data_IF_614164308677
#
_entry.id   IF_614164308677
#
_cell.length_a   1.000
_cell.length_b   1.000
_cell.length_c   1.000
_cell.angle_alpha   90.00
_cell.angle_beta   90.00
_cell.angle_gamma   90.00
#
_symmetry.space_group_name_H-M   'P 1'
#
loop_
_entity.id
_entity.type
_entity.pdbx_description
1 polymer ?
#
# COMPACT_ATOMS: atom_id res chain seq x y z
N UNK A 1 -13.02 -72.74 -13.41
CA UNK A 1 -14.51 -71.61 -13.84
C UNK A 1 -15.04 -71.45 -12.91
N UNK A 2 -14.98 -69.78 -12.30
CA UNK A 2 -15.93 -68.95 -11.75
C UNK A 2 -15.16 -67.31 -11.80
N UNK A 3 -15.68 -66.73 -12.73
CA UNK A 3 -15.02 -65.23 -12.43
C UNK A 3 -15.41 -64.44 -11.18
N UNK A 4 -14.10 -63.88 -10.23
CA UNK A 4 -14.47 -62.57 -9.37
C UNK A 4 -14.84 -61.09 -9.77
N UNK A 5 -16.03 -61.11 -9.59
CA UNK A 5 -16.45 -59.85 -9.77
C UNK A 5 -15.27 -58.76 -9.50
N UNK A 6 -14.83 -57.93 -10.51
CA UNK A 6 -13.93 -56.79 -10.44
C UNK A 6 -15.17 -55.56 -10.92
N UNK A 7 -15.74 -55.08 -9.46
CA UNK A 7 -16.45 -54.06 -9.45
C UNK A 7 -15.56 -52.79 -9.45
N UNK A 8 -15.52 -51.96 -10.54
CA UNK A 8 -15.07 -50.92 -10.78
C UNK A 8 -15.96 -49.59 -10.33
N UNK A 9 -15.55 -49.28 -8.97
CA UNK A 9 -15.49 -48.27 -8.25
C UNK A 9 -14.96 -47.00 -8.89
N UNK A 10 -15.97 -46.51 -9.45
CA UNK A 10 -15.18 -45.39 -10.06
C UNK A 10 -15.22 -43.52 -9.29
N UNK A 11 -14.30 -43.86 -8.75
CA UNK A 11 -13.90 -42.81 -7.75
C UNK A 11 -13.88 -41.37 -8.98
N UNK A 12 -15.32 -40.73 -9.27
CA UNK A 12 -15.12 -39.57 -10.10
C UNK A 12 -14.98 -38.15 -9.09
N UNK A 13 -13.94 -38.43 -8.24
CA UNK A 13 -13.64 -37.20 -7.93
C UNK A 13 -13.42 -35.61 -9.16
N UNK A 14 -14.51 -35.35 -8.61
CA UNK A 14 -15.50 -34.10 -9.44
C UNK A 14 -14.69 -33.02 -8.85
N UNK A 15 -13.47 -33.19 -8.40
CA UNK A 15 -12.82 -31.99 -8.17
C UNK A 15 -13.39 -30.55 -9.17
N UNK A 16 -14.36 -29.96 -8.59
CA UNK A 16 -14.73 -28.61 -8.61
C UNK A 16 -13.62 -27.70 -8.87
N UNK A 17 -13.48 -27.69 -9.97
CA UNK A 17 -12.45 -26.70 -10.66
C UNK A 17 -13.50 -25.69 -10.50
N UNK A 18 -13.26 -24.94 -9.56
CA UNK A 18 -13.70 -23.27 -9.07
C UNK A 18 -12.85 -22.76 -10.32
N UNK A 19 -13.32 -21.91 -11.35
CA UNK A 19 -12.57 -21.19 -12.06
C UNK A 19 -12.40 -20.31 -10.65
N UNK A 20 -10.90 -20.19 -10.60
CA UNK A 20 -10.52 -18.90 -10.08
C UNK A 20 -10.73 -17.82 -11.26
N UNK A 21 -12.37 -17.22 -11.12
CA UNK A 21 -12.53 -16.29 -11.97
C UNK A 21 -11.21 -15.06 -11.55
N UNK A 22 -10.77 -14.68 -12.90
CA UNK A 22 -9.27 -13.66 -13.04
C UNK A 22 -10.37 -12.59 -12.30
N UNK A 23 -9.82 -12.39 -11.46
CA UNK A 23 -10.34 -11.26 -9.92
C UNK A 23 -9.93 -9.93 -11.46
N UNK A 24 -10.97 -9.12 -11.90
CA UNK A 24 -11.03 -8.12 -12.47
C UNK A 24 -9.84 -7.06 -11.95
N UNK A 25 -9.11 -6.85 -12.36
CA UNK A 25 -7.69 -5.70 -11.78
C UNK A 25 -8.49 -5.45 -10.92
N UNK A 26 -7.62 -5.46 -9.73
CA UNK A 26 -8.95 -4.86 -8.52
C UNK A 26 -8.82 -3.41 -8.55
N UNK A 27 -9.92 -3.01 -7.89
CA UNK A 27 -10.33 -1.90 -7.79
C UNK A 27 -9.69 -1.01 -6.50
N UNK A 28 -9.27 -0.12 -7.50
CA UNK A 28 -7.78 0.76 -6.70
C UNK A 28 -8.31 0.86 -4.99
N UNK A 29 -9.43 1.64 -5.07
CA UNK A 29 -10.35 2.39 -3.65
C UNK A 29 -10.69 1.44 -3.25
N UNK A 30 -11.21 -0.48 -3.27
CA UNK A 30 -11.49 -1.62 -2.58
C UNK A 30 -9.83 -1.67 -1.99
N UNK A 31 -8.57 -2.02 -2.70
CA UNK A 31 -7.36 -2.38 -2.28
C UNK A 31 -6.74 -1.42 -1.75
N UNK A 32 -6.70 -0.02 -1.57
CA UNK A 32 -6.58 0.83 -0.72
C UNK A 32 -7.49 1.08 0.55
N UNK A 33 -8.50 0.93 0.54
CA UNK A 33 -9.06 0.76 2.12
C UNK A 33 -9.09 -0.55 2.87
N UNK A 34 -8.93 -1.74 2.27
CA UNK A 34 -8.14 -3.09 2.54
C UNK A 34 -6.81 -3.07 2.97
N UNK A 35 -6.25 -2.70 2.59
CA UNK A 35 -4.63 -2.19 3.03
C UNK A 35 -4.75 -1.64 4.25
N UNK A 36 -5.03 -0.54 3.81
CA UNK A 36 -5.21 0.79 5.16
C UNK A 36 -5.93 0.83 6.09
N UNK A 37 -7.06 -0.36 6.05
CA UNK A 37 -7.39 -0.93 7.76
C UNK A 37 -6.42 -1.70 8.25
N UNK A 38 -5.43 -2.57 7.35
CA UNK A 38 -4.86 -3.67 7.65
C UNK A 38 -3.54 -2.59 8.33
N UNK A 39 -3.12 -1.74 7.44
CA UNK A 39 -2.05 -0.94 8.33
C UNK A 39 -2.33 -0.35 10.05
N UNK A 40 -3.15 -0.10 9.80
CA UNK A 40 -4.17 0.35 10.75
C UNK A 40 -3.76 -0.11 12.37
N UNK A 41 -3.94 -1.25 12.03
CA UNK A 41 -3.58 -2.43 12.87
C UNK A 41 -1.95 -2.23 13.68
N UNK A 42 -1.56 -1.56 12.80
CA UNK A 42 0.57 -1.81 13.02
C UNK A 42 0.92 -0.21 13.50
N UNK A 43 -0.14 0.67 13.87
CA UNK A 43 -0.03 2.25 14.18
C UNK A 43 0.52 2.04 15.91
N UNK A 44 1.38 2.82 16.55
CA UNK A 44 1.94 3.79 15.00
C UNK A 44 3.01 3.47 14.96
N UNK A 45 4.17 3.30 13.24
CA UNK A 45 4.68 2.90 12.52
C UNK A 45 5.36 3.55 12.05
N UNK A 46 6.88 3.77 13.00
CA UNK A 46 8.33 4.29 12.62
C UNK A 46 8.50 3.95 10.95
N UNK A 47 8.83 5.14 10.53
CA UNK A 47 9.38 5.20 8.97
C UNK A 47 10.75 5.63 8.94
N UNK A 48 11.50 6.49 10.02
CA UNK A 48 12.96 6.36 10.10
C UNK A 48 12.69 7.35 11.78
N UNK A 49 13.87 7.18 11.77
CA UNK A 49 14.27 8.03 13.25
C UNK A 49 14.01 9.11 14.06
N UNK A 50 13.06 10.39 12.53
CA UNK A 50 12.58 11.22 13.02
C UNK A 50 11.21 11.55 12.87
N UNK A 51 10.64 10.65 11.84
CA UNK A 51 9.25 10.06 11.40
C UNK A 51 8.31 9.28 12.07
N UNK A 52 7.44 9.47 12.44
CA UNK A 52 6.81 8.14 12.60
C UNK A 52 5.21 8.47 12.14
N UNK A 53 3.93 7.61 11.32
CA UNK A 53 3.06 7.31 10.69
C UNK A 53 1.90 7.00 12.08
N UNK A 54 1.56 8.07 12.16
CA UNK A 54 0.02 8.17 13.56
C UNK A 54 -1.19 7.48 13.42
N UNK A 55 -1.17 8.18 11.47
CA UNK A 55 -2.49 7.72 11.21
C UNK A 55 -2.45 7.15 9.69
N UNK A 56 -3.29 6.63 9.02
CA UNK A 56 -3.89 5.83 8.29
C UNK A 56 -5.43 5.97 7.34
N UNK A 57 -5.36 6.65 6.69
CA UNK A 57 -6.78 6.00 5.93
C UNK A 57 -6.85 5.94 3.96
N UNK A 58 -7.61 5.62 3.47
CA UNK A 58 -7.96 5.33 2.15
C UNK A 58 -8.87 6.51 1.50
N UNK A 59 -8.45 7.60 0.62
CA UNK A 59 -9.23 8.22 0.27
C UNK A 59 -8.94 8.09 -1.29
N UNK A 60 -10.05 7.43 -1.69
CA UNK A 60 -10.32 6.16 -3.19
C UNK A 60 -9.63 5.79 -3.14
N UNK A 61 -8.66 6.14 -4.53
CA UNK A 61 -7.31 5.04 -4.87
C UNK A 61 -6.22 5.76 -4.10
N UNK A 62 -5.79 6.94 -3.03
CA UNK A 62 -5.08 7.29 -2.50
C UNK A 62 -5.01 7.02 -1.09
N UNK A 63 -3.59 6.35 -0.79
CA UNK A 63 -3.23 6.83 1.06
C UNK A 63 -2.88 7.52 1.36
N UNK A 64 -3.93 8.07 2.84
CA UNK A 64 -3.36 9.53 3.49
C UNK A 64 -2.92 8.84 4.59
N UNK A 65 -1.50 9.26 5.12
CA UNK A 65 -0.34 9.16 6.23
C UNK A 65 -0.48 10.44 6.79
N UNK A 66 -0.47 10.48 7.76
CA UNK A 66 -0.90 11.47 9.12
C UNK A 66 0.56 10.99 9.73
N UNK A 67 1.60 11.63 9.48
CA UNK A 67 3.41 11.97 9.84
C UNK A 67 3.26 12.79 11.16
N UNK A 68 3.98 12.58 12.09
CA UNK A 68 4.92 13.18 12.98
C UNK A 68 6.01 12.92 13.16
N UNK A 69 7.05 14.21 13.38
CA UNK A 69 8.06 14.98 13.25
C UNK A 69 8.42 14.94 14.45
N UNK A 70 9.74 14.20 15.04
CA UNK A 70 10.10 14.63 16.23
C UNK A 70 10.62 15.51 16.50
N UNK A 71 11.00 16.52 15.46
CA UNK A 71 12.30 17.71 15.65
C UNK A 71 11.39 19.12 14.58
N UNK A 72 11.26 20.15 14.87
CA UNK A 72 10.83 21.03 14.65
C UNK A 72 11.91 21.71 13.35
N UNK A 73 10.87 21.87 12.29
CA UNK A 73 11.38 22.40 10.97
C UNK A 73 11.36 23.72 10.98
N UNK A 74 12.82 24.37 11.31
CA UNK A 74 13.07 26.10 10.59
C UNK A 74 11.67 26.41 9.78
N UNK A 75 11.35 27.77 10.00
CA UNK A 75 10.19 28.14 8.59
C UNK A 75 11.41 28.45 7.18
N UNK A 76 12.76 29.08 7.45
CA UNK A 76 13.29 28.96 6.25
C UNK A 76 13.84 28.28 5.69
N UNK A 77 13.88 26.81 6.35
CA UNK A 77 14.09 25.32 5.63
C UNK A 77 13.21 24.39 5.52
N UNK A 78 11.88 24.98 5.62
CA UNK A 78 10.49 24.21 5.78
C UNK A 78 10.33 23.49 3.51
N UNK A 79 10.84 24.51 2.65
CA UNK A 79 11.03 24.22 1.12
C UNK A 79 12.19 23.33 0.82
N UNK A 80 13.06 23.60 1.82
CA UNK A 80 14.22 22.38 1.36
C UNK A 80 13.75 20.97 2.00
N UNK A 81 13.65 21.30 3.00
CA UNK A 81 12.89 19.83 3.28
C UNK A 81 12.39 18.69 3.23
N UNK A 82 10.84 19.52 2.53
CA UNK A 82 9.61 18.98 2.08
C UNK A 82 10.65 18.13 0.35
N UNK A 83 11.20 19.75 -0.10
CA UNK A 83 11.52 18.58 -1.52
C UNK A 83 12.52 17.31 -0.98
N UNK A 84 13.89 17.69 -0.13
CA UNK A 84 14.19 16.13 0.07
C UNK A 84 13.74 15.11 0.69
N UNK A 85 12.36 14.96 1.84
CA UNK A 85 11.38 14.34 1.79
C UNK A 85 10.53 13.36 0.49
N UNK A 86 9.86 14.53 -0.72
CA UNK A 86 9.44 14.22 -1.49
C UNK A 86 10.27 13.60 -2.50
N UNK A 87 11.57 13.57 -2.38
CA UNK A 87 12.42 12.60 -3.05
C UNK A 87 12.66 11.37 -2.72
N UNK A 88 12.97 11.40 -1.32
CA UNK A 88 12.77 9.92 -0.72
C UNK A 88 11.57 9.22 -0.96
N UNK A 89 10.31 9.70 -0.40
CA UNK A 89 9.33 9.31 -0.49
C UNK A 89 9.08 8.51 -2.16
N UNK A 90 9.17 9.47 -3.44
CA UNK A 90 9.12 9.05 -4.56
C UNK A 90 10.24 7.75 -4.73
N UNK A 91 11.90 8.24 -4.33
CA UNK A 91 12.39 7.05 -4.64
C UNK A 91 11.70 5.62 -3.69
N UNK A 92 11.52 5.81 -2.44
CA UNK A 92 11.05 4.37 -1.57
C UNK A 92 9.65 3.49 -2.38
N UNK A 93 9.07 4.63 -2.33
CA UNK A 93 7.66 4.30 -3.22
C UNK A 93 7.54 3.51 -4.28
N UNK A 94 8.19 4.23 -5.10
CA UNK A 94 8.14 3.39 -6.85
C UNK A 94 8.84 2.62 -7.23
N UNK A 95 9.37 1.78 -5.71
CA UNK A 95 10.49 0.58 -5.59
C UNK A 95 8.97 -0.42 -5.08
N UNK A 96 9.41 -1.67 -5.89
CA UNK A 96 7.83 -3.55 -5.28
C UNK A 96 6.51 -2.76 -5.33
N UNK A 97 5.99 -2.54 -4.65
CA UNK A 97 4.37 -2.79 -4.50
C UNK A 97 3.48 -1.49 -4.41
N UNK A 98 4.66 -0.46 -3.79
CA UNK A 98 4.04 0.46 -4.13
C UNK A 98 3.77 1.65 -5.29
N UNK A 99 5.10 1.05 -6.31
CA UNK A 99 5.28 1.40 -7.40
C UNK A 99 4.20 0.85 -8.24
N UNK A 100 4.15 -0.58 -8.01
CA UNK A 100 2.78 -1.19 -8.78
C UNK A 100 1.47 -0.80 -8.74
N UNK A 101 1.19 -0.24 -7.33
CA UNK A 101 -0.04 0.52 -6.96
C UNK A 101 -0.14 1.87 -7.89
N UNK A 102 0.71 2.53 -7.34
CA UNK A 102 1.01 4.20 -8.15
C UNK A 102 0.82 3.95 -9.67
N UNK A 103 1.40 2.91 -10.55
CA UNK A 103 1.82 2.92 -11.81
C UNK A 103 0.24 2.53 -12.58
N UNK A 104 -0.84 1.91 -11.76
CA UNK A 104 -2.06 1.39 -11.74
C UNK A 104 -2.79 2.81 -11.54
N UNK A 105 -2.42 4.01 -10.82
CA UNK A 105 -3.50 5.16 -10.87
C UNK A 105 -3.77 5.50 -9.47
N UNK A 106 -2.98 4.60 -8.56
CA UNK A 106 -3.21 4.57 -7.12
C UNK A 106 -2.29 6.12 -6.42
N UNK A 107 -2.57 6.21 -5.44
CA UNK A 107 -1.23 7.33 -5.07
C UNK A 107 -0.92 7.60 -4.03
N UNK A 108 -0.26 8.01 -2.81
CA UNK A 108 0.35 8.22 -1.73
C UNK A 108 0.58 9.96 -0.90
N UNK A 109 -0.57 10.03 0.10
CA UNK A 109 -0.24 11.60 0.30
C UNK A 109 0.17 11.15 1.79
N UNK A 110 1.46 11.87 2.32
CA UNK A 110 1.69 11.86 3.26
C UNK A 110 1.82 13.50 4.32
N UNK A 111 0.96 13.55 5.39
CA UNK A 111 0.66 14.98 5.72
C UNK A 111 1.59 15.20 6.99
N UNK A 112 2.76 15.68 7.18
CA UNK A 112 3.66 16.27 7.90
C UNK A 112 3.51 16.89 9.05
N UNK A 113 3.45 16.60 10.47
CA UNK A 113 3.25 17.74 11.48
C UNK A 113 3.86 17.66 12.47
N UNK A 114 4.96 18.95 12.67
CA UNK A 114 6.15 18.77 13.79
C UNK A 114 5.71 19.52 15.26
N UNK A 115 6.54 19.35 15.95
CA UNK A 115 6.34 19.13 17.15
C UNK A 115 5.19 20.93 17.67
N UNK A 116 5.66 21.94 16.69
CA UNK A 116 4.99 23.30 16.66
C UNK A 116 4.01 23.27 16.14
N UNK A 117 3.62 22.75 15.49
CA UNK A 117 1.83 21.66 14.85
C UNK A 117 2.22 22.93 13.02
N UNK A 118 3.34 23.18 12.90
CA UNK A 118 3.50 23.46 11.19
C UNK A 118 3.18 22.00 10.46
N UNK A 119 2.90 22.10 9.24
CA UNK A 119 2.23 21.37 8.31
C UNK A 119 3.18 21.15 7.16
N UNK A 120 3.28 20.22 6.45
CA UNK A 120 3.79 20.68 4.88
C UNK A 120 3.41 18.86 4.17
N UNK A 121 3.11 18.89 3.28
CA UNK A 121 2.67 17.43 2.32
C UNK A 121 3.91 17.08 1.70
N UNK A 122 3.82 15.86 1.43
CA UNK A 122 3.91 15.44 -0.11
C UNK A 122 3.58 14.39 -0.48
N UNK A 123 3.43 14.06 -1.87
CA UNK A 123 2.73 13.04 -2.90
C UNK A 123 3.19 12.50 -4.03
N UNK A 124 2.90 11.23 -3.85
CA UNK A 124 3.54 10.25 -4.84
C UNK A 124 2.23 9.80 -5.79
N UNK A 125 2.08 10.32 -6.87
CA UNK A 125 0.75 9.99 -7.94
C UNK A 125 1.14 9.53 -9.29
N UNK A 126 3.18 9.24 -9.71
CA UNK A 126 3.31 9.08 -10.41
C UNK A 126 4.52 8.12 -9.98
N UNK A 127 5.02 7.22 -10.77
CA UNK A 127 6.38 6.47 -10.48
C UNK A 127 6.73 6.09 -12.22
N UNK A 128 8.19 6.13 -12.60
CA UNK A 128 8.50 5.60 -13.87
C UNK A 128 8.26 4.19 -14.02
N UNK A 129 8.27 3.60 -15.68
CA UNK A 129 7.99 2.60 -15.80
C UNK A 129 8.85 1.40 -15.17
N UNK A 130 8.48 0.17 -15.16
CA UNK A 130 8.90 -0.83 -14.26
C UNK A 130 9.81 -1.30 -15.49
N UNK A 131 11.03 -1.18 -15.15
CA UNK A 131 12.72 -1.82 -16.02
C UNK A 131 12.94 -3.42 -15.88
#
# INVERSE_FOLDING_TARGET
>A
MKQARRTLAALALALSLSPLRAQPPGDLETEAEQAAAALREKLPMRADDVTTAVAIRADGAEFVYDMQLSEVIPPDQLEARQRLIQERNQAGLCQGQGGAFVRRGGSYRHVYTDPEGHRFETRVARCPPAE
#
